data_IF_288204436538
#
_entry.id   IF_288204436538
#
_cell.length_a   1.000
_cell.length_b   1.000
_cell.length_c   1.000
_cell.angle_alpha   90.00
_cell.angle_beta   90.00
_cell.angle_gamma   90.00
#
_symmetry.space_group_name_H-M   'P 1'
#
loop_
_entity.id
_entity.type
_entity.pdbx_description
1 polymer ?
#
# COMPACT_ATOMS: atom_id res chain seq x y z
N UNK A 1 12.71 -0.16 2.80
CA UNK A 1 13.92 0.46 3.00
C UNK A 1 14.64 0.89 2.06
N UNK A 2 14.86 2.51 1.87
CA UNK A 2 15.22 2.87 0.55
C UNK A 2 16.61 3.56 1.33
N UNK A 3 17.22 3.41 -0.24
CA UNK A 3 18.86 4.33 0.02
C UNK A 3 18.40 5.80 -1.10
N UNK A 4 18.80 6.97 -0.77
CA UNK A 4 18.96 7.88 -1.42
C UNK A 4 20.41 8.32 -1.61
N UNK A 5 20.75 9.01 -3.13
CA UNK A 5 21.76 9.26 -3.66
C UNK A 5 21.88 10.83 -3.79
N UNK A 6 22.27 11.79 -4.20
CA UNK A 6 22.17 13.23 -4.65
C UNK A 6 23.22 13.09 -6.58
N UNK A 7 22.71 13.24 -7.31
CA UNK A 7 23.51 13.26 -8.56
C UNK A 7 23.88 14.74 -9.06
N UNK A 8 24.71 14.94 -8.85
CA UNK A 8 25.57 15.95 -9.35
C UNK A 8 25.40 16.37 -10.65
N UNK A 9 24.31 16.80 -11.22
CA UNK A 9 23.72 17.12 -12.29
C UNK A 9 23.32 19.09 -12.33
N UNK A 10 22.97 19.64 -13.52
CA UNK A 10 22.40 21.18 -13.48
C UNK A 10 21.28 20.76 -14.18
N UNK A 11 19.95 20.88 -13.55
CA UNK A 11 19.91 20.72 -12.15
C UNK A 11 19.98 19.64 -11.41
N UNK A 12 20.68 19.95 -10.07
CA UNK A 12 20.86 18.64 -9.57
C UNK A 12 19.50 17.57 -9.86
N UNK A 13 19.98 16.63 -9.64
CA UNK A 13 19.04 15.26 -9.42
C UNK A 13 19.19 14.33 -8.09
N UNK A 14 18.53 13.85 -7.51
CA UNK A 14 18.42 12.14 -6.71
C UNK A 14 17.77 11.27 -7.55
N UNK A 15 18.38 10.31 -6.93
CA UNK A 15 18.36 8.98 -7.01
C UNK A 15 17.70 8.04 -5.71
N UNK A 16 17.19 7.35 -6.37
CA UNK A 16 16.38 5.93 -4.84
C UNK A 16 16.66 4.96 -5.28
N UNK A 17 17.02 4.31 -4.52
CA UNK A 17 17.08 2.49 -4.80
C UNK A 17 16.76 1.98 -3.64
N UNK A 18 16.18 0.41 -3.94
CA UNK A 18 16.14 -0.28 -3.00
C UNK A 18 17.63 -0.87 -1.89
N UNK A 19 17.41 -0.56 -0.43
CA UNK A 19 18.64 -0.74 0.06
C UNK A 19 18.89 -2.51 0.62
N UNK A 20 20.11 -2.39 0.78
CA UNK A 20 20.66 -3.88 1.22
C UNK A 20 19.77 -4.42 2.08
N UNK A 21 19.08 -3.80 3.43
CA UNK A 21 18.00 -3.95 4.20
C UNK A 21 16.48 -3.91 3.49
N UNK A 22 16.52 -3.06 2.31
CA UNK A 22 15.24 -3.29 1.84
C UNK A 22 14.99 -4.38 0.83
N UNK A 23 16.34 -4.80 -0.03
CA UNK A 23 16.10 -6.26 -0.91
C UNK A 23 15.97 -7.13 0.61
N UNK A 24 16.67 -7.31 1.47
CA UNK A 24 16.67 -9.04 2.18
C UNK A 24 14.92 -8.58 3.29
N UNK A 25 14.16 -8.10 2.68
CA UNK A 25 12.39 -7.93 3.30
C UNK A 25 12.19 -8.75 2.05
N UNK A 26 12.38 -8.74 0.68
CA UNK A 26 11.97 -9.80 -0.27
C UNK A 26 10.96 -10.75 0.01
N UNK A 27 12.09 -11.81 0.76
CA UNK A 27 11.31 -13.06 0.92
C UNK A 27 10.29 -12.69 1.96
N UNK A 28 10.54 -12.55 3.28
CA UNK A 28 9.29 -11.93 3.89
C UNK A 28 8.21 -11.43 3.73
N UNK A 29 8.41 -10.44 2.89
CA UNK A 29 7.47 -10.26 2.08
C UNK A 29 6.31 -11.28 0.94
N UNK A 30 7.27 -11.77 0.21
CA UNK A 30 7.23 -13.10 -0.78
C UNK A 30 5.89 -13.86 0.51
N UNK A 31 6.72 -14.46 1.31
CA UNK A 31 5.73 -15.20 2.26
C UNK A 31 4.18 -14.99 2.78
N UNK A 32 4.79 -13.66 2.93
CA UNK A 32 3.08 -13.23 3.55
C UNK A 32 2.02 -12.96 2.36
N UNK A 33 2.88 -12.26 1.04
CA UNK A 33 2.05 -12.40 -0.08
C UNK A 33 1.50 -13.85 -0.87
N UNK A 34 2.39 -14.90 -0.62
CA UNK A 34 2.28 -16.17 -0.94
C UNK A 34 0.26 -16.69 0.10
N UNK A 35 0.51 -16.33 1.51
CA UNK A 35 -0.16 -16.77 2.39
C UNK A 35 -1.54 -16.19 1.93
N UNK A 36 -1.47 -14.68 1.77
CA UNK A 36 -2.33 -13.73 1.62
C UNK A 36 -3.57 -14.30 0.04
N UNK A 37 -2.50 -15.04 -0.93
CA UNK A 37 -3.23 -15.29 -1.99
C UNK A 37 -3.98 -16.60 -1.72
N UNK A 38 -3.36 -17.58 -0.48
CA UNK A 38 -3.81 -18.58 -0.52
C UNK A 38 -5.42 -18.50 0.99
N UNK A 39 -5.40 -16.97 1.37
CA UNK A 39 -6.48 -17.18 2.43
C UNK A 39 -7.23 -16.01 1.74
N UNK A 40 -7.28 -15.29 0.13
CA UNK A 40 -8.01 -14.57 -0.78
C UNK A 40 -9.33 -15.01 -0.43
N UNK A 41 -9.78 -16.30 -0.38
CA UNK A 41 -11.53 -16.71 -0.70
C UNK A 41 -11.76 -16.40 1.00
N UNK A 42 -11.35 -16.86 1.96
CA UNK A 42 -11.45 -16.94 3.56
C UNK A 42 -12.25 -15.39 3.85
N UNK A 43 -10.51 -14.52 2.98
CA UNK A 43 -11.02 -13.17 3.45
C UNK A 43 -12.32 -12.63 2.89
N UNK A 44 -12.53 -12.69 1.37
CA UNK A 44 -13.55 -12.17 0.72
C UNK A 44 -14.89 -12.65 1.20
N UNK A 45 -15.27 -13.89 1.77
CA UNK A 45 -16.04 -14.25 2.10
C UNK A 45 -16.13 -13.42 3.56
N UNK A 46 -15.63 -13.39 4.68
CA UNK A 46 -15.23 -12.51 5.89
C UNK A 46 -15.54 -11.39 5.59
N UNK A 47 -15.23 -10.33 4.65
CA UNK A 47 -15.94 -9.18 3.72
C UNK A 47 -17.30 -9.17 3.71
N UNK A 48 -17.71 -9.74 2.53
CA UNK A 48 -18.99 -10.47 2.77
C UNK A 48 -20.21 -10.21 3.80
N UNK A 49 -19.95 -11.29 5.16
CA UNK A 49 -20.40 -11.28 5.61
C UNK A 49 -20.64 -9.97 6.63
N UNK A 50 -19.42 -9.28 7.08
CA UNK A 50 -19.71 -8.00 7.45
C UNK A 50 -20.38 -7.04 6.93
N UNK A 51 -20.36 -6.84 5.16
CA UNK A 51 -21.20 -6.26 4.85
C UNK A 51 -22.32 -6.86 4.72
N UNK A 52 -22.89 -7.98 4.49
CA UNK A 52 -24.41 -8.27 4.72
C UNK A 52 -25.06 -8.05 5.92
N UNK A 53 -24.04 -7.31 6.98
CA UNK A 53 -24.90 -7.15 8.28
C UNK A 53 -25.72 -5.76 7.88
N UNK A 54 -27.09 -6.28 8.35
CA UNK A 54 -28.11 -4.36 8.23
C UNK A 54 -26.98 -3.78 8.99
N UNK A 55 -27.19 -2.50 8.64
CA UNK A 55 -26.76 -1.21 8.48
C UNK A 55 -27.08 -0.92 10.35
N UNK A 56 -26.60 -0.64 11.01
CA UNK A 56 -26.21 -0.76 12.25
C UNK A 56 -25.52 0.29 13.08
N UNK A 57 -24.60 0.39 12.58
CA UNK A 57 -23.39 1.54 13.15
C UNK A 57 -22.30 1.88 11.64
N UNK A 58 -23.47 2.69 10.63
CA UNK A 58 -22.63 3.07 9.67
C UNK A 58 -21.95 4.47 10.47
N UNK A 59 -20.92 4.64 10.67
CA UNK A 59 -19.72 5.76 10.77
C UNK A 59 -19.96 6.14 9.62
N UNK A 60 -20.61 7.02 9.55
CA UNK A 60 -20.65 8.08 8.45
C UNK A 60 -19.73 9.47 8.40
N UNK A 61 -18.12 8.61 8.22
CA UNK A 61 -16.89 10.22 8.64
C UNK A 61 -16.89 9.94 6.68
N UNK A 62 -17.44 10.03 6.32
CA UNK A 62 -16.91 9.94 4.45
C UNK A 62 -17.08 11.39 3.92
N UNK A 63 -16.89 12.41 4.84
CA UNK A 63 -16.55 14.05 4.87
C UNK A 63 -15.35 14.27 5.04
N UNK A 64 -14.35 13.47 5.35
CA UNK A 64 -13.16 14.08 5.61
C UNK A 64 -11.37 13.19 5.16
N UNK A 65 -12.60 12.91 4.20
CA UNK A 65 -10.73 12.35 3.06
C UNK A 65 -11.15 13.69 1.72
N UNK A 66 -10.70 14.47 1.94
CA UNK A 66 -10.78 16.10 1.07
C UNK A 66 -8.97 16.02 1.56
N UNK A 67 -8.50 15.75 2.33
CA UNK A 67 -7.14 16.61 2.28
C UNK A 67 -6.45 15.44 1.67
N UNK A 68 -6.28 14.32 1.28
CA UNK A 68 -5.72 13.53 0.46
C UNK A 68 -6.03 13.65 -1.12
N UNK A 69 -5.02 15.38 -1.18
CA UNK A 69 -4.67 15.19 -2.90
C UNK A 69 -4.59 13.81 -3.48
N UNK A 70 -4.74 13.26 -4.34
CA UNK A 70 -4.24 11.86 -4.93
C UNK A 70 -3.64 12.33 -6.07
N UNK A 71 -2.80 12.16 -6.42
CA UNK A 71 -1.13 12.39 -7.48
C UNK A 71 -1.78 11.36 -8.27
N UNK A 72 -2.57 11.90 -8.82
CA UNK A 72 -2.67 11.26 -10.57
C UNK A 72 -1.47 11.49 -11.09
N UNK A 73 -1.17 10.30 -11.41
CA UNK A 73 0.08 10.14 -12.80
C UNK A 73 -0.87 10.52 -13.79
N UNK A 74 -0.21 11.94 -14.35
CA UNK A 74 -0.60 12.20 -15.96
C UNK A 74 0.24 11.44 -17.05
N UNK A 75 -0.47 10.78 -18.13
CA UNK A 75 0.08 10.08 -19.35
C UNK A 75 0.22 11.83 -20.00
#
# INVERSE_FOLDING_TARGET
>A
MVSRRIVETAPPGVEYSVSAIGKSMSEPLGVLAQWAAQQLPSILAAQAQFDARPEGLTHTDAADLSDYDTVTVRD
#
